data_IF_888775443384
#
_entry.id   IF_888775443384
#
_cell.length_a   1.000
_cell.length_b   1.000
_cell.length_c   1.000
_cell.angle_alpha   90.00
_cell.angle_beta   90.00
_cell.angle_gamma   90.00
#
_symmetry.space_group_name_H-M   'P 1'
#
loop_
_entity.id
_entity.type
_entity.pdbx_description
1 polymer ?
#
# COMPACT_ATOMS: atom_id res chain seq x y z
N UNK A 1 41.84 29.60 44.05
CA UNK A 1 40.20 28.30 44.15
C UNK A 1 40.88 27.05 44.24
N UNK A 2 39.93 26.38 45.25
CA UNK A 2 40.53 25.07 45.28
C UNK A 2 40.75 24.10 44.36
N UNK A 3 41.80 23.03 44.47
CA UNK A 3 42.00 21.93 43.21
C UNK A 3 40.83 21.07 43.18
N UNK A 4 40.00 21.07 44.36
CA UNK A 4 38.79 20.46 44.06
C UNK A 4 37.72 21.35 43.72
N UNK A 5 37.61 22.77 43.89
CA UNK A 5 36.59 23.42 43.35
C UNK A 5 36.69 23.37 41.55
N UNK A 6 38.35 23.64 41.17
CA UNK A 6 38.40 23.57 39.77
C UNK A 6 38.05 21.81 39.21
N UNK A 7 38.19 21.11 40.14
CA UNK A 7 38.40 19.53 39.29
C UNK A 7 36.31 19.40 38.65
N UNK A 8 36.16 19.76 40.04
CA UNK A 8 34.11 19.64 39.88
C UNK A 8 33.62 20.52 39.15
N UNK A 9 34.35 22.21 38.39
CA UNK A 9 33.87 22.68 37.53
C UNK A 9 34.09 22.42 36.26
N UNK A 10 35.48 21.69 35.83
CA UNK A 10 35.66 20.86 34.63
C UNK A 10 34.97 19.50 34.61
N UNK A 11 34.35 18.94 35.34
CA UNK A 11 33.76 17.72 35.44
C UNK A 11 32.17 18.25 34.75
N UNK A 12 31.76 19.66 36.02
CA UNK A 12 30.38 19.78 34.84
C UNK A 12 30.10 20.63 33.94
N UNK A 13 31.02 20.88 33.21
CA UNK A 13 31.36 21.36 32.20
C UNK A 13 31.69 20.66 30.74
N UNK A 14 32.25 19.59 31.05
CA UNK A 14 32.70 17.80 30.53
C UNK A 14 31.49 17.60 30.63
N UNK A 15 30.75 17.00 31.35
CA UNK A 15 29.14 16.63 31.81
C UNK A 15 28.55 17.53 30.91
N UNK A 16 28.07 18.94 30.72
CA UNK A 16 27.14 19.53 29.69
C UNK A 16 27.39 19.40 28.37
N UNK A 17 28.61 19.36 27.77
CA UNK A 17 29.31 19.55 26.51
C UNK A 17 28.66 17.96 26.21
N UNK A 18 28.57 16.72 26.89
CA UNK A 18 28.30 16.01 25.96
C UNK A 18 27.06 15.69 25.64
N UNK A 19 25.93 16.42 26.17
CA UNK A 19 24.61 16.49 26.29
C UNK A 19 24.02 17.08 25.06
N UNK A 20 24.72 17.38 23.95
CA UNK A 20 24.68 17.43 22.67
C UNK A 20 24.61 16.58 22.11
N UNK A 21 23.72 15.13 21.84
CA UNK A 21 23.67 14.32 21.70
C UNK A 21 23.05 14.85 20.04
N UNK A 22 23.54 14.18 18.94
CA UNK A 22 22.73 14.76 18.05
C UNK A 22 21.47 14.16 17.49
N UNK A 23 20.48 14.56 17.98
CA UNK A 23 19.09 14.36 17.64
C UNK A 23 19.00 14.32 16.52
N UNK A 24 18.45 13.20 16.08
CA UNK A 24 17.86 12.84 14.46
C UNK A 24 17.07 14.39 14.15
N UNK A 25 17.11 15.31 13.18
CA UNK A 25 15.56 16.14 12.88
C UNK A 25 14.74 15.57 12.22
N UNK A 26 13.48 15.12 12.77
CA UNK A 26 12.41 14.76 12.34
C UNK A 26 11.45 16.11 11.38
N UNK A 27 10.91 15.81 10.19
CA UNK A 27 10.36 16.47 9.52
C UNK A 27 8.73 16.04 9.41
N UNK A 28 7.81 16.56 9.77
CA UNK A 28 6.36 16.17 9.65
C UNK A 28 5.90 16.52 8.23
N UNK A 29 4.90 16.09 6.88
CA UNK A 29 4.78 16.77 6.15
C UNK A 29 2.87 16.21 5.79
N UNK A 30 1.96 16.89 5.59
CA UNK A 30 1.10 16.62 5.14
C UNK A 30 1.07 16.54 3.84
N UNK A 31 -0.52 15.55 3.20
CA UNK A 31 -0.40 15.93 1.60
C UNK A 31 -0.52 16.63 1.15
N UNK A 32 0.24 18.09 0.84
CA UNK A 32 0.61 18.98 0.54
C UNK A 32 1.99 19.54 0.34
N UNK A 33 2.84 18.78 1.00
CA UNK A 33 4.15 18.85 1.28
C UNK A 33 4.27 19.99 2.31
N UNK A 34 3.11 20.32 2.80
CA UNK A 34 3.24 21.75 4.30
C UNK A 34 3.77 21.14 5.59
N UNK A 35 4.92 21.64 6.15
CA UNK A 35 5.33 21.36 7.15
C UNK A 35 3.96 21.24 8.65
N UNK A 36 4.23 20.45 9.24
CA UNK A 36 2.79 20.01 9.75
C UNK A 36 3.39 19.57 11.40
N UNK A 37 2.72 19.90 13.01
CA UNK A 37 2.87 19.04 14.11
C UNK A 37 3.60 17.67 14.07
N UNK A 38 4.27 16.80 14.94
CA UNK A 38 4.10 15.76 14.78
C UNK A 38 3.05 15.37 15.51
N UNK A 39 1.78 15.87 16.33
CA UNK A 39 0.85 15.49 16.93
C UNK A 39 -0.28 15.47 15.46
N UNK A 40 -0.15 16.11 14.34
CA UNK A 40 -1.35 16.19 13.43
C UNK A 40 -1.00 14.90 12.51
N UNK A 41 0.34 15.16 12.49
CA UNK A 41 0.74 13.67 11.63
C UNK A 41 0.29 12.19 12.30
N UNK A 42 0.10 11.98 13.37
CA UNK A 42 0.21 10.72 14.34
C UNK A 42 -1.57 11.03 14.09
N UNK A 43 -1.86 11.90 14.70
CA UNK A 43 -3.80 11.66 14.55
C UNK A 43 -4.38 11.74 12.94
N UNK A 44 -3.99 11.71 12.05
CA UNK A 44 -3.91 11.49 10.62
C UNK A 44 -3.55 10.23 10.38
N UNK A 45 -2.25 9.48 10.56
CA UNK A 45 -2.16 8.20 10.80
C UNK A 45 -2.89 7.17 11.51
N UNK A 46 -3.21 7.68 12.24
CA UNK A 46 -4.06 6.90 13.21
C UNK A 46 -5.20 6.83 12.96
N UNK A 47 -5.76 8.03 12.56
CA UNK A 47 -7.46 8.24 12.45
C UNK A 47 -8.68 7.30 11.60
N UNK A 48 -7.48 6.95 10.34
CA UNK A 48 -8.60 6.68 9.53
C UNK A 48 -7.94 5.61 8.38
N UNK A 49 -8.36 4.84 7.23
CA UNK A 49 -8.51 4.39 6.49
C UNK A 49 -8.04 5.42 4.97
N UNK A 50 -8.13 6.72 5.12
CA UNK A 50 -7.65 7.39 4.33
C UNK A 50 -6.34 7.90 3.80
N UNK A 51 -5.48 7.77 5.35
CA UNK A 51 -3.98 7.88 4.82
C UNK A 51 -2.89 7.09 4.67
N UNK A 52 -2.24 6.85 4.31
CA UNK A 52 -0.70 6.42 4.40
C UNK A 52 0.17 7.30 4.60
N UNK A 53 0.82 6.55 5.60
CA UNK A 53 1.70 7.58 6.31
C UNK A 53 3.41 7.15 6.01
N UNK A 54 4.19 7.19 5.41
CA UNK A 54 5.96 6.84 5.02
C UNK A 54 6.49 7.92 5.58
N UNK A 55 7.52 7.01 6.43
CA UNK A 55 9.42 7.57 6.74
C UNK A 55 10.44 7.23 6.17
N UNK A 56 11.10 7.86 5.63
CA UNK A 56 12.40 7.87 5.21
C UNK A 56 13.47 8.28 5.19
N UNK A 57 14.37 7.81 5.85
CA UNK A 57 15.89 9.04 6.04
C UNK A 57 16.66 9.45 4.72
N UNK A 58 16.77 10.97 5.19
CA UNK A 58 17.68 11.46 4.10
C UNK A 58 18.52 12.36 4.34
N UNK A 59 20.22 12.05 4.04
CA UNK A 59 21.30 13.04 4.89
C UNK A 59 20.46 13.38 6.23
N UNK A 60 20.62 12.31 7.29
CA UNK A 60 20.33 12.50 9.07
C UNK A 60 18.83 12.56 9.30
N UNK A 61 18.33 13.52 8.13
CA UNK A 61 17.01 13.93 8.45
C UNK A 61 15.84 12.65 8.29
N UNK A 62 15.21 12.50 9.11
CA UNK A 62 13.65 11.41 8.77
C UNK A 62 12.42 12.53 8.69
N UNK A 63 12.11 12.42 7.15
CA UNK A 63 11.10 12.61 6.69
C UNK A 63 10.06 11.82 6.48
N UNK A 64 8.84 12.58 7.25
CA UNK A 64 7.63 11.50 7.37
C UNK A 64 6.41 12.62 6.84
N UNK A 65 6.14 11.57 5.97
CA UNK A 65 4.89 12.03 5.20
C UNK A 65 3.48 11.77 5.23
N UNK A 66 2.71 12.28 4.74
CA UNK A 66 0.99 11.94 5.22
C UNK A 66 0.77 11.91 3.55
N UNK A 67 -0.21 10.66 3.18
CA UNK A 67 -0.44 10.97 1.62
C UNK A 67 -2.19 10.11 1.20
N UNK A 68 -2.56 9.92 0.66
CA UNK A 68 -4.13 10.19 0.04
C UNK A 68 -4.21 8.70 -0.50
N UNK A 69 -4.47 7.50 0.27
CA UNK A 69 -4.92 6.30 -0.39
C UNK A 69 -5.94 6.28 -1.17
N UNK A 70 -6.43 7.24 -1.50
CA UNK A 70 -7.54 7.68 -2.74
C UNK A 70 -7.24 9.02 -3.27
N UNK A 71 -7.48 8.20 -4.17
CA UNK A 71 -7.35 9.78 -5.66
C UNK A 71 -8.17 9.59 -6.54
N UNK A 72 -9.29 10.21 -7.11
CA UNK A 72 -9.95 11.08 -8.30
C UNK A 72 -8.52 11.45 -9.14
N UNK A 73 -8.87 11.52 -10.44
CA UNK A 73 -8.90 12.38 -11.36
C UNK A 73 -9.34 11.80 -12.71
N UNK A 74 -8.32 12.94 -13.75
CA UNK A 74 -9.27 12.62 -15.15
C UNK A 74 -8.12 12.70 -16.33
N UNK A 75 -7.59 11.81 -17.12
CA UNK A 75 -7.45 12.15 -18.17
C UNK A 75 -8.28 12.99 -19.48
N UNK A 76 -7.56 12.89 -20.59
CA UNK A 76 -8.27 13.05 -21.74
C UNK A 76 -8.57 11.94 -22.17
N UNK A 77 -10.06 12.14 -23.49
CA UNK A 77 -10.36 10.50 -23.99
C UNK A 77 -9.08 10.38 -24.80
N UNK A 78 -8.26 11.18 -25.39
CA UNK A 78 -7.08 10.15 -26.32
C UNK A 78 -5.69 10.14 -25.93
N UNK A 79 -5.70 10.30 -24.60
CA UNK A 79 -4.88 9.92 -23.69
C UNK A 79 -5.44 8.39 -23.37
N UNK A 80 -6.81 8.15 -22.73
CA UNK A 80 -7.64 6.93 -23.18
C UNK A 80 -7.49 5.78 -23.87
N UNK A 81 -7.66 6.21 -24.98
CA UNK A 81 -7.26 5.53 -26.04
C UNK A 81 -6.34 4.85 -26.62
N UNK A 82 -5.06 5.84 -26.29
CA UNK A 82 -3.59 5.96 -25.92
C UNK A 82 -2.77 4.73 -25.20
N UNK A 83 -3.58 4.87 -24.28
CA UNK A 83 -3.09 3.79 -22.59
C UNK A 83 -4.04 2.39 -23.51
N UNK A 84 -5.19 2.81 -23.85
CA UNK A 84 -6.24 1.50 -24.15
C UNK A 84 -5.13 0.15 -25.02
N UNK A 85 -4.94 1.25 -26.25
CA UNK A 85 -3.98 0.74 -27.16
C UNK A 85 -3.07 -0.19 -27.02
N UNK A 86 -2.19 0.69 -26.35
CA UNK A 86 -1.29 0.00 -25.55
C UNK A 86 -1.33 -1.22 -24.76
N UNK A 87 -2.32 -1.05 -23.59
CA UNK A 87 -2.49 -2.11 -23.45
C UNK A 87 -2.75 -3.79 -23.92
N UNK A 88 -3.69 -3.45 -25.13
CA UNK A 88 -3.89 -4.05 -26.55
C UNK A 88 -2.69 -4.67 -26.74
N UNK A 89 -1.63 -3.80 -27.09
CA UNK A 89 -0.21 -4.21 -27.59
C UNK A 89 0.75 -5.09 -26.78
N UNK A 90 0.84 -4.55 -25.61
CA UNK A 90 2.13 -5.17 -24.78
C UNK A 90 1.12 -6.08 -24.62
N UNK A 91 -0.13 -6.44 -24.08
CA UNK A 91 -0.77 -7.58 -23.28
C UNK A 91 -1.45 -9.00 -23.89
N UNK A 92 -1.77 -8.19 -25.34
CA UNK A 92 -2.40 -8.98 -26.32
C UNK A 92 -4.36 -9.18 -25.66
N UNK A 93 -4.34 -8.42 -24.67
CA UNK A 93 -5.67 -8.16 -23.95
C UNK A 93 -6.74 -7.42 -25.28
N UNK A 94 -7.71 -8.05 -25.69
CA UNK A 94 -8.89 -6.88 -26.38
C UNK A 94 -9.45 -6.78 -25.26
N UNK A 95 -10.11 -5.08 -25.51
CA UNK A 95 -10.46 -3.94 -25.01
C UNK A 95 -11.24 -3.46 -25.66
N UNK A 96 -12.48 -3.29 -25.68
CA UNK A 96 -13.22 -2.54 -26.85
C UNK A 96 -13.21 -0.70 -25.96
N UNK A 97 -13.55 0.17 -26.67
CA UNK A 97 -13.23 1.14 -26.35
C UNK A 97 -14.12 1.83 -25.03
N UNK A 98 -15.72 1.51 -25.35
CA UNK A 98 -16.33 1.70 -24.14
C UNK A 98 -16.44 0.82 -22.31
N UNK A 99 -15.36 0.21 -22.79
CA UNK A 99 -14.81 -0.94 -21.60
C UNK A 99 -14.38 0.05 -20.18
N UNK A 100 -14.58 -0.20 -19.19
CA UNK A 100 -13.94 0.41 -18.27
C UNK A 100 -12.68 -1.01 -18.06
N UNK A 101 -11.74 0.22 -17.95
CA UNK A 101 -9.87 -0.92 -17.50
C UNK A 101 -10.19 -0.96 -16.18
N UNK A 102 -9.80 -2.18 -15.30
CA UNK A 102 -9.38 -2.26 -14.31
C UNK A 102 -8.21 -2.77 -13.78
N UNK A 103 -7.00 -1.81 -13.93
CA UNK A 103 -5.65 -2.15 -13.55
C UNK A 103 -5.17 -2.84 -12.52
N UNK A 104 -4.93 -3.90 -11.55
CA UNK A 104 -4.17 -4.40 -10.79
C UNK A 104 -2.93 -4.09 -10.25
N UNK A 105 -1.92 -3.17 -9.37
CA UNK A 105 -0.24 -3.64 -10.13
C UNK A 105 -0.09 -4.53 -9.11
N UNK A 106 0.72 -4.64 -9.38
CA UNK A 106 1.44 -6.03 -8.28
C UNK A 106 3.09 -5.38 -8.16
N UNK A 107 3.56 -5.18 -7.15
CA UNK A 107 5.29 -4.80 -6.88
C UNK A 107 5.95 -6.17 -7.57
N UNK A 108 5.31 -7.10 -7.46
CA UNK A 108 6.29 -8.14 -7.61
C UNK A 108 5.63 -9.08 -8.15
N UNK A 109 5.50 -10.25 -9.58
CA UNK A 109 4.75 -11.64 -9.57
C UNK A 109 5.08 -12.83 -8.42
N UNK A 110 4.44 -13.24 -8.09
CA UNK A 110 4.22 -14.15 -7.36
C UNK A 110 5.70 -15.49 -7.99
N UNK A 111 6.69 -15.90 -7.01
CA UNK A 111 8.00 -16.60 -7.77
C UNK A 111 8.67 -17.27 -6.28
N UNK A 112 8.79 -18.72 -6.77
CA UNK A 112 8.82 -19.77 -5.17
C UNK A 112 10.45 -18.77 -4.61
N UNK A 113 11.48 -18.31 -5.66
CA UNK A 113 12.22 -17.38 -5.15
C UNK A 113 11.78 -16.16 -3.97
N UNK A 114 10.82 -15.55 -4.55
CA UNK A 114 10.87 -14.21 -4.41
C UNK A 114 10.30 -14.93 -2.35
N UNK A 115 9.17 -16.14 -2.57
CA UNK A 115 8.25 -16.16 -1.11
C UNK A 115 9.44 -16.90 -0.26
N UNK A 116 10.11 -17.89 -0.47
CA UNK A 116 11.31 -18.26 0.40
C UNK A 116 12.45 -16.86 0.69
N UNK A 117 12.50 -15.66 0.41
CA UNK A 117 13.29 -14.84 0.53
C UNK A 117 12.14 -13.85 1.57
N UNK A 118 10.61 -13.94 1.55
CA UNK A 118 9.87 -13.57 2.70
C UNK A 118 9.65 -13.97 3.24
N UNK A 119 9.73 -15.57 2.89
CA UNK A 119 9.58 -16.17 4.18
C UNK A 119 10.55 -16.23 5.35
N UNK A 120 11.69 -16.11 4.55
CA UNK A 120 13.23 -15.86 6.06
C UNK A 120 13.05 -14.59 6.57
N UNK A 121 12.54 -13.65 5.50
CA UNK A 121 12.16 -12.17 6.57
C UNK A 121 11.22 -12.64 7.72
N UNK A 122 10.30 -12.61 7.39
CA UNK A 122 8.77 -13.28 8.49
C UNK A 122 9.58 -14.40 9.41
N UNK A 123 10.13 -15.05 9.43
CA UNK A 123 10.58 -15.78 10.01
C UNK A 123 11.65 -15.41 11.53
N UNK A 124 12.47 -14.28 10.52
CA UNK A 124 13.25 -13.59 11.52
C UNK A 124 13.00 -12.19 12.28
N UNK A 125 11.70 -11.85 11.60
CA UNK A 125 10.78 -10.94 12.50
C UNK A 125 10.33 -11.86 13.45
N UNK A 126 9.09 -13.11 13.40
CA UNK A 126 8.69 -14.20 14.62
C UNK A 126 9.81 -14.09 15.70
N UNK A 127 11.39 -14.28 15.38
CA UNK A 127 12.09 -14.67 15.95
C UNK A 127 12.43 -13.46 17.10
N UNK A 128 12.62 -12.23 16.85
CA UNK A 128 12.47 -10.85 17.27
C UNK A 128 11.36 -10.38 18.57
N UNK A 129 10.11 -10.70 17.39
CA UNK A 129 8.98 -10.63 18.44
C UNK A 129 8.33 -11.46 19.42
N UNK A 130 9.38 -12.83 19.51
CA UNK A 130 9.20 -13.94 20.16
C UNK A 130 10.06 -13.72 21.57
N UNK A 131 11.42 -13.12 21.20
CA UNK A 131 12.32 -12.56 22.34
C UNK A 131 12.38 -11.54 23.25
N UNK A 132 11.49 -10.57 22.38
CA UNK A 132 10.95 -9.14 23.13
C UNK A 132 9.37 -9.96 23.81
N UNK A 133 8.56 -10.68 23.63
CA UNK A 133 7.57 -11.51 24.65
C UNK A 133 8.17 -12.14 25.26
N UNK A 134 9.50 -13.17 25.78
CA UNK A 134 10.06 -13.55 26.40
C UNK A 134 10.42 -12.70 27.39
N UNK A 135 11.06 -11.62 27.04
CA UNK A 135 11.96 -11.09 28.11
C UNK A 135 10.63 -10.27 28.60
N UNK A 136 9.65 -9.81 28.16
CA UNK A 136 8.51 -9.20 28.74
C UNK A 136 8.03 -10.02 29.79
N UNK A 137 7.36 -11.40 29.29
CA UNK A 137 6.77 -12.54 30.40
C UNK A 137 8.09 -13.16 31.55
N UNK A 138 9.15 -12.64 31.11
CA UNK A 138 10.18 -12.56 32.73
C UNK A 138 10.05 -11.58 33.72
N UNK A 139 9.34 -10.27 33.16
CA UNK A 139 9.15 -9.18 34.21
C UNK A 139 7.88 -9.64 34.98
N UNK A 140 7.44 -10.37 35.21
CA UNK A 140 5.75 -10.90 35.68
C UNK A 140 4.37 -10.47 35.36
N UNK A 141 4.14 -10.17 34.25
CA UNK A 141 3.23 -9.90 33.46
C UNK A 141 2.48 -11.50 33.23
N UNK A 142 1.35 -11.23 32.87
CA UNK A 142 0.71 -11.95 32.17
C UNK A 142 1.06 -12.85 30.91
N UNK A 143 1.45 -14.00 31.05
CA UNK A 143 2.22 -15.13 30.09
C UNK A 143 1.23 -14.84 28.64
N UNK A 144 1.93 -13.88 27.92
CA UNK A 144 1.01 -14.43 26.22
C UNK A 144 1.94 -15.04 25.37
N UNK A 145 1.33 -16.46 24.99
CA UNK A 145 1.51 -17.32 24.21
C UNK A 145 1.63 -17.04 23.26
N UNK A 146 2.69 -16.33 21.90
CA UNK A 146 2.48 -16.36 20.82
C UNK A 146 2.80 -17.69 20.59
N UNK A 147 1.94 -18.10 19.40
CA UNK A 147 1.63 -19.49 18.90
C UNK A 147 2.87 -18.85 17.13
N UNK A 148 4.06 -19.21 17.69
CA UNK A 148 4.59 -18.98 15.84
C UNK A 148 4.59 -20.43 15.32
N UNK A 149 3.85 -20.10 14.29
CA UNK A 149 3.79 -21.42 12.89
C UNK A 149 4.94 -21.03 12.53
N UNK A 150 5.77 -22.22 12.58
CA UNK A 150 7.15 -22.49 11.91
C UNK A 150 6.96 -23.46 10.71
N UNK A 151 6.23 -23.13 9.31
CA UNK A 151 6.26 -24.31 8.38
C UNK A 151 7.27 -23.88 7.72
N UNK A 152 7.69 -25.33 7.22
CA UNK A 152 9.23 -25.29 6.54
C UNK A 152 8.11 -24.59 5.10
N UNK A 153 8.89 -23.57 4.44
CA UNK A 153 8.12 -22.92 3.24
C UNK A 153 9.22 -24.20 2.03
N UNK A 154 8.42 -24.66 1.14
CA UNK A 154 9.10 -25.33 0.54
C UNK A 154 8.54 -25.33 -0.96
N UNK A 155 8.74 -25.90 -2.19
CA UNK A 155 8.31 -26.22 -3.52
C UNK A 155 7.03 -26.42 -3.81
N UNK A 156 6.58 -27.32 -2.97
CA UNK A 156 5.25 -28.38 -3.08
C UNK A 156 3.57 -27.49 -2.44
N UNK A 157 4.56 -26.84 -0.95
CA UNK A 157 3.73 -25.18 -0.42
C UNK A 157 3.60 -24.42 -1.64
N UNK A 158 4.62 -23.72 -1.90
CA UNK A 158 4.46 -22.65 -2.89
C UNK A 158 3.92 -22.66 -4.28
N UNK A 159 4.08 -24.41 -4.81
CA UNK A 159 3.09 -24.68 -5.87
C UNK A 159 1.06 -24.33 -5.62
N UNK A 160 0.85 -25.14 -4.27
CA UNK A 160 -0.57 -25.07 -3.88
C UNK A 160 -1.07 -23.55 -3.32
N UNK A 161 0.01 -23.02 -3.04
CA UNK A 161 -0.27 -21.43 -2.86
C UNK A 161 -0.56 -20.30 -3.83
N UNK A 162 0.34 -21.06 -5.34
CA UNK A 162 0.37 -20.50 -6.41
C UNK A 162 -1.01 -21.23 -7.55
N UNK A 163 -1.10 -22.37 -7.16
CA UNK A 163 -2.89 -22.98 -7.65
C UNK A 163 -3.64 -22.59 -6.97
N UNK A 164 -4.14 -22.03 -5.86
CA UNK A 164 -5.28 -21.97 -5.57
C UNK A 164 -5.14 -20.19 -6.05
N UNK A 165 -4.41 -19.10 -5.96
CA UNK A 165 -4.41 -18.36 -6.07
C UNK A 165 -4.54 -18.00 -7.20
N UNK A 166 -3.97 -18.51 -8.63
CA UNK A 166 -4.78 -18.53 -9.93
C UNK A 166 -6.10 -18.71 -10.04
N UNK A 167 -6.50 -19.90 -9.39
CA UNK A 167 -8.25 -20.47 -9.77
C UNK A 167 -9.10 -19.02 -8.72
N UNK A 168 -8.64 -18.79 -7.55
CA UNK A 168 -9.38 -17.52 -7.08
C UNK A 168 -9.22 -16.33 -8.15
N UNK A 169 -8.08 -15.96 -8.62
CA UNK A 169 -7.86 -14.96 -9.41
C UNK A 169 -8.70 -15.51 -11.19
N UNK A 170 -8.30 -16.20 -11.30
CA UNK A 170 -9.51 -16.91 -12.78
C UNK A 170 -11.02 -16.43 -12.37
N UNK A 171 -10.99 -17.08 -11.45
CA UNK A 171 -13.03 -17.21 -11.03
C UNK A 171 -13.39 -15.78 -10.79
N UNK A 172 -12.31 -14.56 -10.40
CA UNK A 172 -12.81 -13.57 -9.73
C UNK A 172 -12.42 -12.51 -11.21
N UNK A 173 -12.12 -12.44 -12.00
CA UNK A 173 -12.12 -12.21 -13.87
C UNK A 173 -13.15 -12.44 -14.34
N UNK A 174 -13.11 -13.96 -13.82
CA UNK A 174 -14.63 -14.06 -15.16
C UNK A 174 -15.95 -13.76 -14.59
N UNK A 175 -16.20 -13.78 -12.88
CA UNK A 175 -17.56 -13.35 -12.21
C UNK A 175 -17.11 -11.82 -12.64
N UNK A 176 -16.57 -11.02 -12.73
CA UNK A 176 -16.75 -9.31 -12.58
C UNK A 176 -16.39 -8.84 -14.10
N UNK A 177 -15.94 -9.46 -15.10
CA UNK A 177 -16.10 -9.43 -16.55
C UNK A 177 -17.55 -9.17 -17.25
N UNK A 178 -18.22 -10.85 -16.62
CA UNK A 178 -19.33 -11.38 -16.71
C UNK A 178 -20.43 -10.27 -16.32
N UNK A 179 -20.29 -9.47 -15.00
CA UNK A 179 -21.29 -8.69 -14.49
C UNK A 179 -21.34 -7.02 -14.61
N UNK A 180 -20.27 -6.77 -15.03
CA UNK A 180 -19.94 -5.65 -15.40
C UNK A 180 -19.17 -5.40 -16.68
N UNK A 181 -19.17 -4.44 -17.44
CA UNK A 181 -18.53 -3.64 -18.61
C UNK A 181 -17.44 -3.25 -18.31
N UNK A 182 -16.73 -4.18 -17.99
CA UNK A 182 -15.36 -4.36 -17.39
C UNK A 182 -14.08 -4.43 -18.02
N UNK A 183 -13.03 -4.79 -18.08
CA UNK A 183 -11.66 -5.39 -18.39
C UNK A 183 -10.50 -5.41 -16.72
N UNK A 184 -10.73 -6.34 -16.52
CA UNK A 184 -9.11 -6.78 -15.54
C UNK A 184 -7.80 -6.85 -16.38
N UNK A 185 -6.91 -5.97 -15.96
CA UNK A 185 -5.64 -6.38 -15.99
C UNK A 185 -4.81 -6.19 -14.94
N UNK A 186 -3.75 -6.73 -15.34
CA UNK A 186 -2.87 -7.39 -14.20
C UNK A 186 -1.70 -6.80 -14.25
N UNK A 187 -0.83 -5.58 -13.61
CA UNK A 187 0.03 -4.85 -13.96
C UNK A 187 1.44 -5.68 -12.68
N UNK A 188 2.60 -5.72 -13.80
CA UNK A 188 3.76 -5.80 -13.02
C UNK A 188 4.96 -4.85 -14.00
N UNK A 189 6.42 -4.90 -12.68
CA UNK A 189 7.49 -4.48 -13.20
C UNK A 189 8.61 -5.23 -13.13
N UNK A 190 8.00 -6.57 -12.91
CA UNK A 190 9.19 -7.75 -12.98
C UNK A 190 9.75 -8.18 -14.68
N UNK A 191 10.27 -8.93 -14.54
CA UNK A 191 10.87 -9.91 -15.82
C UNK A 191 9.81 -10.33 -15.95
N UNK A 192 9.64 -10.37 -17.81
CA UNK A 192 8.20 -11.07 -18.60
C UNK A 192 8.59 -12.78 -18.45
N UNK A 193 9.77 -13.07 -17.84
CA UNK A 193 10.04 -14.60 -18.52
C UNK A 193 9.10 -15.20 -17.28
N UNK A 194 9.11 -14.19 -15.93
CA UNK A 194 7.86 -14.76 -14.83
C UNK A 194 6.88 -14.87 -15.28
N UNK A 195 6.05 -14.43 -16.11
CA UNK A 195 4.51 -14.41 -17.13
C UNK A 195 4.38 -16.00 -17.24
N UNK A 196 5.56 -16.32 -18.03
CA UNK A 196 5.39 -17.87 -18.50
C UNK A 196 5.02 -18.96 -18.03
N UNK A 197 4.59 -18.73 -16.28
CA UNK A 197 4.07 -19.72 -15.20
C UNK A 197 2.88 -19.27 -15.30
N UNK A 198 1.99 -18.39 -15.79
CA UNK A 198 0.89 -17.59 -15.63
C UNK A 198 0.13 -17.85 -16.73
N UNK A 199 -0.78 -18.89 -17.27
CA UNK A 199 -1.46 -19.10 -18.54
C UNK A 199 -2.81 -18.54 -18.70
N UNK A 200 -3.42 -18.64 -17.11
CA UNK A 200 -5.04 -18.71 -17.16
C UNK A 200 -5.52 -16.90 -17.27
N UNK A 201 -4.58 -16.25 -16.87
CA UNK A 201 -4.70 -14.39 -17.22
C UNK A 201 -3.65 -13.66 -18.38
N UNK A 202 -3.76 -12.77 -18.60
CA UNK A 202 -2.41 -12.43 -19.30
C UNK A 202 -2.15 -11.12 -18.19
N UNK A 203 -0.74 -11.27 -18.41
CA UNK A 203 -0.32 -10.07 -17.43
C UNK A 203 0.63 -8.41 -18.91
N UNK A 204 0.44 -7.70 -17.67
CA UNK A 204 0.95 -6.29 -19.03
C UNK A 204 2.46 -5.69 -17.55
N UNK A 205 2.90 -5.71 -18.66
CA UNK A 205 4.28 -4.98 -18.11
C UNK A 205 4.28 -3.80 -18.02
N UNK A 206 4.38 -3.08 -17.11
CA UNK A 206 5.17 -1.68 -17.23
C UNK A 206 6.28 -1.03 -17.74
N UNK A 207 6.31 -0.52 -18.80
CA UNK A 207 7.53 0.43 -19.07
C UNK A 207 7.61 1.22 -18.36
N UNK A 208 7.61 1.93 -17.12
CA UNK A 208 7.02 2.99 -16.93
C UNK A 208 6.02 3.79 -16.91
N UNK A 209 5.37 3.52 -17.74
CA UNK A 209 4.62 4.95 -18.30
C UNK A 209 2.77 4.73 -16.88
N UNK A 210 2.23 3.85 -16.43
CA UNK A 210 1.48 3.42 -15.60
C UNK A 210 1.92 3.93 -14.73
N UNK A 211 3.01 3.64 -14.12
CA UNK A 211 3.75 4.49 -13.04
C UNK A 211 4.21 6.16 -12.89
N UNK A 212 4.07 6.63 -13.82
CA UNK A 212 4.59 7.79 -13.97
C UNK A 212 3.30 8.42 -13.60
N UNK A 213 2.10 8.44 -14.75
CA UNK A 213 0.84 9.22 -15.35
C UNK A 213 0.10 8.94 -13.31
N UNK A 214 -0.23 7.65 -13.38
CA UNK A 214 -1.26 7.05 -11.95
C UNK A 214 -0.56 6.31 -10.42
N UNK A 215 0.98 5.41 -10.56
CA UNK A 215 1.26 5.20 -9.57
C UNK A 215 2.94 5.39 -9.08
N UNK A 216 2.58 6.88 -9.18
CA UNK A 216 3.93 7.55 -8.74
C UNK A 216 4.83 7.66 -7.40
N UNK A 217 3.86 6.85 -6.24
CA UNK A 217 4.30 6.43 -5.03
C UNK A 217 4.14 4.99 -5.50
N UNK A 218 4.95 3.82 -5.29
CA UNK A 218 4.99 2.63 -5.87
C UNK A 218 4.43 2.26 -4.68
N UNK A 219 3.63 2.47 -3.56
CA UNK A 219 3.95 1.66 -2.94
C UNK A 219 2.07 1.97 -1.97
N UNK A 220 1.89 3.22 -2.64
CA UNK A 220 0.64 3.97 -2.23
C UNK A 220 -0.73 3.30 -2.91
N UNK A 221 -0.91 3.00 -4.25
CA UNK A 221 -1.88 2.51 -4.85
C UNK A 221 -1.76 1.65 -5.83
N UNK A 222 -2.94 0.29 -5.58
CA UNK A 222 -2.95 -0.83 -6.45
C UNK A 222 -3.67 -0.82 -6.95
N UNK A 223 -5.00 -0.24 -6.91
CA UNK A 223 -5.82 -0.81 -8.00
C UNK A 223 -5.95 0.60 -8.93
N UNK A 224 -6.07 1.05 -9.90
CA UNK A 224 -6.58 1.67 -10.98
C UNK A 224 -7.84 1.29 -11.34
N UNK A 225 -8.90 1.79 -11.70
CA UNK A 225 -10.27 1.67 -12.42
C UNK A 225 -10.08 3.02 -13.52
N UNK A 226 -10.04 2.93 -14.31
CA UNK A 226 -10.36 4.17 -15.29
C UNK A 226 -11.33 3.69 -16.71
N UNK A 227 -12.46 4.73 -16.40
CA UNK A 227 -13.30 4.83 -17.55
C UNK A 227 -12.99 5.65 -18.78
N UNK A 228 -13.90 5.51 -19.75
CA UNK A 228 -13.58 5.60 -21.16
C UNK A 228 -13.77 6.91 -21.71
N UNK A 229 -14.25 7.73 -20.69
CA UNK A 229 -14.49 9.70 -20.38
C UNK A 229 -12.91 9.70 -19.62
N UNK A 230 -12.18 9.15 -19.45
CA UNK A 230 -11.18 9.31 -19.05
C UNK A 230 -10.75 9.61 -17.26
N UNK A 231 -12.13 9.56 -16.54
CA UNK A 231 -12.26 9.43 -15.07
C UNK A 231 -11.46 8.17 -14.81
N UNK A 232 -10.91 8.57 -13.55
CA UNK A 232 -10.00 7.54 -12.66
C UNK A 232 -10.07 7.64 -11.65
N UNK A 233 -10.05 6.59 -10.91
CA UNK A 233 -9.40 6.46 -9.61
C UNK A 233 -8.73 5.67 -9.11
N UNK A 234 -7.83 5.90 -8.26
CA UNK A 234 -6.64 4.87 -7.79
C UNK A 234 -7.41 4.32 -6.04
N UNK A 235 -7.09 3.58 -6.07
CA UNK A 235 -7.50 2.66 -4.27
C UNK A 235 -5.58 2.60 -3.83
N UNK A 236 -5.60 2.47 -2.92
CA UNK A 236 -4.57 1.74 -1.95
C UNK A 236 -5.00 0.73 -1.04
N UNK A 237 -4.39 0.03 -0.13
CA UNK A 237 -4.80 -1.20 0.52
C UNK A 237 -6.31 -1.00 1.65
N UNK A 238 -6.79 -1.60 1.58
CA UNK A 238 -8.19 -2.10 1.99
C UNK A 238 -9.45 -1.38 1.55
N UNK A 239 -9.12 -0.62 0.36
CA UNK A 239 -10.29 -0.58 -0.03
C UNK A 239 -11.68 -1.98 -0.58
N UNK A 240 -12.80 -1.83 -0.10
CA UNK A 240 -13.40 -2.87 -0.07
C UNK A 240 -13.97 -2.89 -1.39
N UNK A 241 -14.05 -4.56 -1.56
CA UNK A 241 -14.66 -4.88 -2.55
C UNK A 241 -16.56 -4.27 -2.85
N UNK A 242 -17.28 -4.41 -2.35
CA UNK A 242 -18.49 -4.22 -2.40
C UNK A 242 -18.57 -2.26 -2.85
N UNK A 243 -17.09 -1.31 -2.52
CA UNK A 243 -17.13 0.29 -2.66
C UNK A 243 -16.80 0.32 -4.35
N UNK A 244 -16.10 -0.62 -4.67
CA UNK A 244 -15.05 -0.77 -5.99
C UNK A 244 -16.43 -1.36 -6.79
N UNK A 245 -17.21 -1.94 -6.50
CA UNK A 245 -18.69 -2.61 -7.17
C UNK A 245 -19.50 -1.12 -7.52
N UNK A 246 -19.52 -0.18 -6.15
CA UNK A 246 -20.32 1.21 -6.52
C UNK A 246 -19.85 1.83 -7.60
N UNK A 247 -18.05 1.92 -7.77
CA UNK A 247 -17.59 2.65 -8.38
C UNK A 247 -17.65 2.27 -10.18
N UNK A 248 -18.16 1.02 -10.11
CA UNK A 248 -17.30 0.22 -11.77
C UNK A 248 -19.54 0.87 -11.77
N UNK A 249 -20.24 0.56 -10.94
CA UNK A 249 -21.78 0.59 -11.77
C UNK A 249 -22.18 2.13 -12.02
N UNK A 250 -21.59 2.89 -11.41
CA UNK A 250 -21.80 4.68 -11.16
C UNK A 250 -20.94 5.25 -12.21
N UNK A 251 -21.57 5.93 -13.53
CA UNK A 251 -20.97 6.57 -14.61
C UNK A 251 -21.19 8.10 -13.95
N UNK A 252 -21.98 7.99 -12.80
CA UNK A 252 -21.02 9.53 -12.17
C UNK A 252 -20.65 9.74 -10.91
N UNK A 253 -19.51 9.75 -10.75
CA UNK A 253 -18.91 10.11 -9.75
C UNK A 253 -18.83 11.47 -8.85
N UNK A 254 -19.77 11.84 -9.17
CA UNK A 254 -20.10 13.32 -8.39
C UNK A 254 -20.37 13.33 -6.79
N UNK A 255 -21.25 12.21 -6.48
CA UNK A 255 -21.27 11.69 -4.98
C UNK A 255 -19.97 11.38 -4.11
N UNK A 256 -19.29 10.89 -4.62
CA UNK A 256 -18.34 10.17 -4.23
C UNK A 256 -17.26 10.99 -4.07
N UNK A 257 -16.55 11.96 -5.14
CA UNK A 257 -15.90 13.01 -5.06
C UNK A 257 -16.56 13.81 -3.38
N UNK A 258 -17.59 13.88 -3.60
CA UNK A 258 -18.35 14.90 -2.35
C UNK A 258 -17.81 14.26 -1.00
N UNK A 259 -17.92 12.63 -1.10
CA UNK A 259 -17.81 12.02 0.05
C UNK A 259 -16.17 12.45 0.34
N UNK A 260 -15.61 11.88 -0.58
CA UNK A 260 -14.28 11.62 -0.37
C UNK A 260 -13.90 12.96 0.21
N UNK A 261 -13.55 14.32 -0.46
CA UNK A 261 -13.79 15.83 0.12
C UNK A 261 -14.03 15.86 1.21
N UNK A 262 -15.80 15.47 1.98
CA UNK A 262 -16.05 15.50 3.37
C UNK A 262 -15.12 14.75 4.07
N UNK A 263 -14.35 13.65 3.89
CA UNK A 263 -13.63 12.44 4.34
C UNK A 263 -12.50 13.26 4.91
N UNK A 264 -11.74 14.18 3.99
CA UNK A 264 -10.49 14.33 4.09
C UNK A 264 -10.75 15.95 4.84
N UNK A 265 -11.41 16.84 4.86
CA UNK A 265 -11.74 17.89 5.49
C UNK A 265 -12.00 18.03 7.10
N UNK A 266 -11.95 16.98 7.21
CA UNK A 266 -11.90 16.33 8.96
C UNK A 266 -13.95 16.54 9.18
N UNK A 267 -14.78 16.55 8.10
CA UNK A 267 -15.71 16.59 8.93
C UNK A 267 -16.68 15.32 9.08
N UNK A 268 -15.92 14.53 8.34
CA UNK A 268 -16.31 13.00 9.60
C UNK A 268 -14.98 12.03 9.39
N UNK A 269 -14.59 12.31 10.62
CA UNK A 269 -13.52 11.48 11.04
C UNK A 269 -12.84 10.11 10.93
N UNK A 270 -14.01 9.20 10.63
CA UNK A 270 -13.91 8.20 10.01
C UNK A 270 -14.25 7.85 8.92
N UNK A 271 -14.34 8.98 7.87
CA UNK A 271 -14.42 8.87 6.75
C UNK A 271 -16.11 9.07 6.13
N UNK A 272 -16.62 9.39 5.30
CA UNK A 272 -18.02 9.38 4.57
C UNK A 272 -18.15 8.39 3.60
N UNK A 273 -19.49 7.82 3.37
CA UNK A 273 -20.05 6.70 2.41
C UNK A 273 -18.98 5.89 2.30
N UNK A 274 -18.48 5.79 1.04
CA UNK A 274 -17.56 4.65 0.52
C UNK A 274 -16.25 4.67 1.22
N UNK A 275 -15.99 5.41 1.88
CA UNK A 275 -14.24 5.93 2.83
C UNK A 275 -14.73 5.73 3.66
N UNK A 276 -16.00 5.31 4.63
CA UNK A 276 -16.29 4.89 5.93
C UNK A 276 -15.44 3.67 6.28
N UNK A 277 -14.55 4.43 7.64
CA UNK A 277 -14.07 3.04 8.10
C UNK A 277 -15.22 2.12 8.88
N UNK A 278 -14.76 1.02 8.65
CA UNK A 278 -15.76 0.17 9.48
C UNK A 278 -14.50 -1.27 9.62
N UNK A 279 -14.49 -0.95 11.04
CA UNK A 279 -13.84 -2.44 11.76
C UNK A 279 -13.74 -3.63 11.74
N UNK A 280 -13.54 -4.30 10.72
CA UNK A 280 -14.48 -5.42 10.21
C UNK A 280 -13.17 -5.50 9.58
N UNK A 281 -12.18 -6.65 10.46
CA UNK A 281 -11.02 -7.47 10.21
C UNK A 281 -10.99 -8.91 9.56
N UNK A 282 -12.18 -8.90 8.91
CA UNK A 282 -12.30 -9.87 8.07
C UNK A 282 -11.74 -9.68 7.02
N UNK A 283 -10.58 -10.30 6.48
CA UNK A 283 -9.63 -10.26 5.43
C UNK A 283 -10.77 -11.87 4.32
N UNK A 284 -11.89 -11.32 3.99
CA UNK A 284 -12.25 -12.42 2.81
C UNK A 284 -11.64 -12.28 1.78
N UNK A 285 -11.73 -13.61 1.23
CA UNK A 285 -10.79 -13.88 -0.28
C UNK A 285 -11.52 -12.01 -0.77
N UNK A 286 -11.06 -11.37 -1.61
CA UNK A 286 -11.28 -10.33 -2.37
C UNK A 286 -10.88 -10.02 -3.95
N UNK A 287 -11.50 -10.03 -4.79
CA UNK A 287 -11.04 -9.42 -6.24
C UNK A 287 -10.20 -8.71 -5.84
N UNK A 288 -10.50 -7.32 -5.52
CA UNK A 288 -9.47 -6.25 -5.60
C UNK A 288 -9.37 -5.60 -3.89
#
# INVERSE_FOLDING_TARGET
MNRHTLQIIVIIVIFFISVRGVSQTYVYLDENSKEVSSQIFYQKCNSSDLYNCLSYKYDGVIISKILYRYQFGKISKDEFEQLRKLIINDSGIDISPSKIIVLKKYDSILSYKREVELHKQHEKYYAEAKAKNDSFNQLGGAKRKIRIFRHDFNKDIFNDILSTWLKETKKCIENYERKFNIKMVFLHQDDPNLEKQYKDFKWLKDRGIFKQIFFKNDRLHYTLILKPNGEYFLAGTHFKTKNYKKLIKNDDWSKYLEDFEKSINGSYPNGKGIFKNTFSYHHSKRCF
#
